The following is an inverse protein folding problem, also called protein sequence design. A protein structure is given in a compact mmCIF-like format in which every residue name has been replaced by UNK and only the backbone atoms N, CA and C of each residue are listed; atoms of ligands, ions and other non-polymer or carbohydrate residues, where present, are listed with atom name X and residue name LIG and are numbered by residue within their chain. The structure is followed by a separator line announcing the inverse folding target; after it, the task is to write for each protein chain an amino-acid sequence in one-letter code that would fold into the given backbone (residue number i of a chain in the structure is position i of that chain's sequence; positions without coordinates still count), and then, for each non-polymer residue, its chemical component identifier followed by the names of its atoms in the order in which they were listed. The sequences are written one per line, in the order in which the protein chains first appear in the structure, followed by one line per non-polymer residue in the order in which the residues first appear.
data_IF_714336039820
#
_entry.id   IF_714336039820
#
_cell.length_a   1.000
_cell.length_b   1.000
_cell.length_c   1.000
_cell.angle_alpha   90.00
_cell.angle_beta   90.00
_cell.angle_gamma   90.00
#
_symmetry.space_group_name_H-M   'P 1'
#
loop_
_entity.id
_entity.type
_entity.pdbx_description
1 polymer ?
#
# COMPACT_ATOMS: atom_id res chain seq x y z
N UNK A 1 -2.25 -5.85 5.41
CA UNK A 1 -2.07 -5.49 3.65
C UNK A 1 -1.80 -4.45 2.85
N UNK A 2 -3.01 -3.68 3.19
CA UNK A 2 -3.17 -2.48 2.11
C UNK A 2 -2.43 -1.08 2.51
N UNK A 3 -1.83 -1.06 3.55
CA UNK A 3 -0.80 -0.40 3.87
C UNK A 3 0.49 -0.50 2.77
N UNK A 4 1.04 -2.19 3.08
CA UNK A 4 2.27 -2.24 2.16
C UNK A 4 2.24 -2.22 0.90
N UNK A 5 0.90 -2.16 0.62
CA UNK A 5 0.68 -1.80 -1.30
C UNK A 5 0.63 -0.68 -1.91
N UNK A 6 -0.04 0.16 -0.53
CA UNK A 6 0.11 1.84 -1.30
C UNK A 6 1.17 2.18 -0.75
N UNK A 7 2.09 2.00 0.10
CA UNK A 7 3.17 2.62 0.91
C UNK A 7 4.17 2.62 0.12
N UNK A 8 4.76 0.85 -0.55
CA UNK A 8 5.80 -0.02 -1.23
C UNK A 8 6.80 -0.21 0.61
N UNK A 9 6.29 0.25 2.04
CA UNK A 9 6.88 0.59 3.09
C UNK A 9 7.48 -1.28 3.61
N UNK A 10 8.48 -1.56 4.05
CA UNK A 10 9.22 -3.08 4.45
C UNK A 10 8.05 -3.42 5.56
N UNK A 11 7.98 -4.76 5.20
CA UNK A 11 6.86 -5.57 6.79
C UNK A 11 6.92 -5.08 7.34
N UNK A 12 8.36 -5.02 8.10
CA UNK A 12 8.53 -4.51 9.44
C UNK A 12 8.20 -3.09 9.87
N UNK A 13 8.69 -2.24 8.98
CA UNK A 13 8.33 -0.90 9.66
C UNK A 13 6.91 -0.76 9.81
N UNK A 14 6.01 -1.30 9.02
CA UNK A 14 4.77 -1.16 8.53
C UNK A 14 4.10 -1.94 9.79
N UNK A 15 4.24 -2.97 9.82
CA UNK A 15 3.81 -3.79 11.48
C UNK A 15 4.24 -3.04 12.44
N UNK A 16 5.18 -2.94 12.68
CA UNK A 16 5.47 -2.03 13.94
C UNK A 16 5.17 -0.57 13.65
N UNK A 17 4.82 0.05 12.87
CA UNK A 17 4.19 1.14 12.92
C UNK A 17 2.90 1.77 13.94
N UNK A 18 3.18 2.45 14.77
CA UNK A 18 2.04 2.98 15.38
C UNK A 18 1.56 4.23 14.82
N UNK A 19 -0.17 3.78 15.03
CA UNK A 19 -0.75 5.17 13.98
C UNK A 19 -1.14 6.51 14.96
N UNK A 20 -0.18 6.76 16.09
CA UNK A 20 -0.15 8.49 16.72
C UNK A 20 1.07 8.57 16.09
N UNK A 21 2.18 7.90 15.65
CA UNK A 21 3.15 8.09 14.73
C UNK A 21 2.67 9.54 13.12
N UNK A 22 1.11 8.83 12.65
CA UNK A 22 0.95 9.56 11.80
C UNK A 22 0.23 11.03 11.79
N UNK A 23 0.91 11.63 10.78
CA UNK A 23 -0.04 13.17 11.06
C UNK A 23 -0.82 13.13 9.89
N UNK A 24 -2.40 12.86 10.56
CA UNK A 24 -3.01 13.13 9.56
C UNK A 24 -3.58 14.11 8.33
N UNK A 25 -3.11 15.23 8.92
CA UNK A 25 -3.14 17.23 8.40
C UNK A 25 -2.24 17.18 7.85
N UNK A 26 -1.10 16.38 7.24
CA UNK A 26 0.34 16.30 6.41
C UNK A 26 0.04 15.00 5.64
N UNK A 27 -0.66 14.31 5.99
CA UNK A 27 -0.67 13.02 5.39
C UNK A 27 0.26 12.35 5.31
N UNK A 28 1.20 12.29 6.11
CA UNK A 28 2.58 11.64 6.29
C UNK A 28 2.67 10.70 7.41
N UNK A 29 3.98 9.80 7.47
CA UNK A 29 4.35 8.60 8.23
C UNK A 29 5.49 9.16 8.16
N UNK A 30 6.47 10.02 9.42
CA UNK A 30 7.49 9.96 9.62
C UNK A 30 8.18 8.76 10.52
N UNK A 31 9.19 7.62 9.74
CA UNK A 31 9.77 6.38 10.45
C UNK A 31 10.84 7.19 11.09
N UNK A 32 11.38 7.33 12.01
CA UNK A 32 12.27 7.79 12.82
C UNK A 32 13.50 6.81 12.56
N UNK A 33 14.78 7.08 12.64
CA UNK A 33 16.27 6.68 11.67
C UNK A 33 16.52 5.05 12.61
N UNK A 34 15.55 5.07 14.02
CA UNK A 34 16.02 4.13 14.75
C UNK A 34 15.18 3.07 14.01
N UNK A 35 14.60 3.43 13.26
CA UNK A 35 13.19 2.33 13.10
C UNK A 35 13.53 1.76 11.88
N UNK A 36 14.14 2.98 10.80
CA UNK A 36 14.17 2.75 9.35
C UNK A 36 15.52 1.56 8.87
N UNK A 37 15.46 0.82 8.27
CA UNK A 37 16.37 -0.35 7.92
C UNK A 37 17.52 0.00 7.55
N UNK A 38 17.72 1.27 6.81
CA UNK A 38 18.79 2.19 6.55
C UNK A 38 19.57 3.02 7.49
N UNK A 39 18.67 3.10 8.79
CA UNK A 39 19.75 4.14 9.58
C UNK A 39 19.18 5.46 9.24
N UNK A 40 18.29 5.94 8.20
CA UNK A 40 18.34 7.35 7.61
C UNK A 40 16.44 7.50 7.94
N UNK A 41 16.43 8.86 8.66
CA UNK A 41 14.74 9.01 8.57
C UNK A 41 14.31 9.33 7.78
N UNK A 42 13.11 8.65 7.24
CA UNK A 42 12.25 8.76 6.11
C UNK A 42 11.28 9.42 6.53
N UNK A 43 10.66 10.21 5.82
CA UNK A 43 8.96 10.72 5.45
C UNK A 43 8.04 10.02 4.53
N UNK A 44 7.31 9.08 4.98
CA UNK A 44 6.41 8.43 3.86
C UNK A 44 5.10 8.99 3.84
N UNK A 45 4.40 9.38 2.29
CA UNK A 45 3.55 10.37 1.95
C UNK A 45 2.49 9.24 2.09
N UNK A 46 1.35 9.66 2.26
CA UNK A 46 0.13 8.87 2.70
C UNK A 46 -1.02 9.80 1.17
N UNK A 47 -1.17 8.49 0.55
CA UNK A 47 -2.23 8.74 0.09
C UNK A 47 -4.01 8.97 0.17
N UNK A 48 -4.74 9.79 -0.06
CA UNK A 48 -6.36 9.67 0.47
C UNK A 48 -6.78 8.28 0.73
N UNK A 49 -6.30 7.83 -0.31
CA UNK A 49 -6.86 5.74 -0.04
C UNK A 49 -6.72 5.49 1.27
N UNK A 50 -5.06 5.47 0.99
CA UNK A 50 -4.34 4.92 2.76
C UNK A 50 -5.19 5.54 3.78
N UNK A 51 -5.52 6.24 3.92
CA UNK A 51 -6.47 7.02 5.00
C UNK A 51 -7.83 6.35 5.07
N UNK A 52 -8.26 5.96 3.82
CA UNK A 52 -9.68 6.03 3.35
C UNK A 52 -10.44 5.80 4.95
N UNK A 53 -12.09 5.75 4.99
CA UNK A 53 -12.99 5.73 5.93
C UNK A 53 -12.86 4.50 5.96
N UNK A 54 -12.80 3.56 4.91
CA UNK A 54 -13.20 1.76 5.08
C UNK A 54 -11.64 1.37 5.55
N UNK A 55 -10.56 1.55 5.53
CA UNK A 55 -9.48 1.99 6.33
C UNK A 55 -9.23 2.11 8.26
N UNK A 56 -10.05 3.45 7.98
CA UNK A 56 -10.08 4.25 9.37
C UNK A 56 -11.09 3.14 10.38
N UNK A 57 -12.12 2.74 9.39
CA UNK A 57 -13.40 1.97 9.89
C UNK A 57 -12.63 0.53 10.36
N UNK A 58 -12.07 -0.08 9.49
CA UNK A 58 -11.15 -1.66 10.08
C UNK A 58 -10.35 -1.22 10.85
N UNK A 59 -9.71 -0.29 10.86
CA UNK A 59 -8.65 0.08 12.47
C UNK A 59 -9.69 0.22 13.77
N UNK A 60 -10.54 0.92 13.55
CA UNK A 60 -11.64 1.33 14.65
C UNK A 60 -12.03 0.46 15.09
N UNK A 61 -12.72 -1.03 14.78
CA UNK A 61 -13.28 -2.02 14.65
C UNK A 61 -12.00 -3.02 15.39
N UNK A 62 -10.64 -2.85 14.36
CA UNK A 62 -9.80 -3.88 15.26
C UNK A 62 -8.92 -3.06 16.40
N UNK A 63 -9.13 -2.49 17.09
CA UNK A 63 -8.71 -1.83 18.05
C UNK A 63 -9.58 -2.27 19.12
N UNK A 64 -10.54 -2.91 18.82
CA UNK A 64 -11.07 -3.59 20.26
C UNK A 64 -11.44 -5.13 19.76
N UNK A 65 -10.96 -6.00 18.81
CA UNK A 65 -11.30 -7.08 18.54
C UNK A 65 -10.82 -7.78 17.31
N UNK A 66 -10.11 -8.58 17.12
CA UNK A 66 -9.43 -9.21 16.20
C UNK A 66 -10.47 -10.94 15.73
N UNK A 67 -10.67 -10.64 14.31
CA UNK A 67 -11.21 -12.32 13.25
C UNK A 67 -12.70 -12.29 13.00
N UNK A 68 -13.41 -12.77 12.07
CA UNK A 68 -12.61 -14.01 11.03
C UNK A 68 -12.07 -14.07 9.96
N UNK A 69 -10.97 -14.95 9.87
CA UNK A 69 -10.80 -15.91 8.46
C UNK A 69 -10.89 -14.92 7.22
N UNK A 70 -9.72 -14.40 6.51
CA UNK A 70 -9.67 -14.40 5.15
C UNK A 70 -10.11 -16.21 4.71
N UNK A 71 -10.69 -15.72 3.45
CA UNK A 71 -10.77 -16.96 2.34
C UNK A 71 -9.05 -17.12 1.64
N UNK A 72 -8.86 -18.47 1.79
CA UNK A 72 -7.62 -18.90 1.85
C UNK A 72 -7.14 -18.97 -0.01
N UNK A 73 -6.79 -17.40 -0.19
CA UNK A 73 -6.12 -17.16 -1.10
C UNK A 73 -5.00 -18.29 -1.50
N UNK A 74 -4.71 -19.16 -2.48
CA UNK A 74 -3.21 -19.74 -2.40
C UNK A 74 -2.59 -18.90 -3.05
N UNK A 75 -1.61 -18.16 -2.77
CA UNK A 75 -0.84 -17.26 -3.52
C UNK A 75 0.48 -18.41 -3.68
N UNK A 76 0.96 -19.00 -4.91
CA UNK A 76 2.21 -19.79 -4.89
C UNK A 76 3.42 -18.96 -4.30
N UNK A 77 4.34 -19.61 -4.14
CA UNK A 77 5.33 -19.06 -2.88
C UNK A 77 5.80 -17.76 -3.54
N UNK A 78 5.27 -16.33 -2.49
CA UNK A 78 5.40 -15.21 -2.48
C UNK A 78 6.14 -15.09 -1.36
N UNK A 79 7.23 -13.81 -1.03
CA UNK A 79 7.69 -13.10 -0.26
C UNK A 79 7.19 -11.52 -0.02
N UNK A 80 7.27 -11.51 0.95
CA UNK A 80 6.71 -9.82 1.28
C UNK A 80 7.66 -8.88 0.15
N UNK A 81 8.67 -9.31 0.20
CA UNK A 81 9.53 -8.33 -0.90
C UNK A 81 8.83 -8.41 -2.65
N UNK A 82 8.30 -9.65 -3.16
CA UNK A 82 7.80 -8.71 -3.96
C UNK A 82 6.89 -7.72 -4.32
N UNK A 83 5.95 -7.59 -3.12
CA UNK A 83 4.94 -6.18 -3.18
C UNK A 83 5.72 -5.16 -3.39
N UNK A 84 7.36 -5.13 -2.77
CA UNK A 84 8.05 -4.12 -3.33
C UNK A 84 8.61 -3.86 -4.72
N UNK A 85 9.02 -5.09 -5.15
CA UNK A 85 9.44 -4.85 -6.64
C UNK A 85 8.70 -4.70 -7.11
N UNK A 86 6.79 -5.82 -7.54
CA UNK A 86 5.99 -5.26 -8.00
C UNK A 86 5.72 -3.75 -8.41
N UNK A 87 5.80 -2.91 -6.73
CA UNK A 87 5.85 -1.24 -7.10
C UNK A 87 6.74 -1.09 -7.55
N UNK A 88 7.62 -1.33 -7.30
CA UNK A 88 8.67 -0.72 -8.23
C UNK A 88 8.66 -0.19 -9.46
N UNK A 89 8.43 -1.89 -10.52
CA UNK A 89 8.14 -1.72 -11.57
C UNK A 89 7.16 -0.65 -12.13
N UNK A 90 6.11 -0.56 -11.11
CA UNK A 90 4.60 0.04 -11.78
C UNK A 90 5.03 1.42 -11.73
N UNK A 91 5.92 1.71 -10.69
CA UNK A 91 6.17 3.08 -10.89
C UNK A 91 7.12 3.61 -11.90
N UNK A 92 8.36 2.88 -12.19
CA UNK A 92 8.79 3.00 -13.57
C UNK A 92 8.23 2.82 -14.39
N UNK A 93 6.78 2.30 -14.84
CA UNK A 93 5.77 2.02 -15.66
C UNK A 93 5.22 3.13 -15.93
N UNK A 94 4.88 3.93 -15.03
CA UNK A 94 3.98 5.31 -14.63
C UNK A 94 4.80 6.43 -15.01
N UNK A 95 6.24 6.31 -15.20
CA UNK A 95 7.27 7.14 -15.63
C UNK A 95 7.95 8.13 -15.14
N UNK A 96 7.70 7.08 -13.59
CA UNK A 96 8.35 8.02 -12.10
C UNK A 96 9.81 7.64 -11.87
N UNK A 97 10.89 8.34 -12.14
CA UNK A 97 12.13 8.24 -12.24
C UNK A 97 12.87 7.71 -11.10
N UNK A 98 14.24 6.74 -11.36
CA UNK A 98 14.27 5.99 -10.42
C UNK A 98 15.14 6.72 -9.01
N UNK A 99 15.39 7.82 -9.31
CA UNK A 99 15.84 8.29 -7.99
C UNK A 99 14.53 8.63 -6.75
N UNK A 100 13.57 9.20 -7.79
CA UNK A 100 12.70 9.23 -7.13
C UNK A 100 11.66 7.62 -6.10
N UNK A 101 11.72 6.61 -6.94
CA UNK A 101 11.51 5.08 -6.74
C UNK A 101 11.98 4.63 -5.67
N UNK A 102 13.94 4.98 -5.66
CA UNK A 102 14.61 4.75 -4.99
C UNK A 102 14.04 5.14 -3.48
N UNK A 103 14.25 6.70 -3.76
CA UNK A 103 13.90 7.76 -2.30
C UNK A 103 11.91 7.16 -1.73
N UNK A 104 11.03 6.84 -2.21
CA UNK A 104 9.72 6.29 -1.91
C UNK A 104 9.90 4.84 -1.15
N UNK A 105 10.80 4.17 -1.60
CA UNK A 105 11.31 2.71 -1.10
C UNK A 105 12.27 2.49 -0.14
N UNK A 106 12.74 4.07 0.36
CA UNK A 106 13.84 4.37 1.41
C UNK A 106 15.03 3.34 1.30
N UNK A 107 15.35 3.10 -0.10
CA UNK A 107 16.10 2.14 -0.74
C UNK A 107 17.84 2.77 -1.17
N UNK A 108 18.81 2.37 -0.63
CA UNK A 108 20.21 2.96 -0.81
C UNK A 108 20.82 2.01 -2.18
N UNK A 109 20.88 2.33 -2.84
CA UNK A 109 21.45 2.05 -4.35
C UNK A 109 22.00 2.60 -5.22
N UNK A 110 22.10 2.42 -6.58
CA UNK A 110 23.17 3.36 -7.65
C UNK A 110 23.07 5.24 -7.45
N UNK A 111 21.54 5.06 -7.71
CA UNK A 111 21.41 6.38 -7.47
C UNK A 111 21.68 7.62 -6.31
N UNK A 112 22.01 6.46 -5.32
CA UNK A 112 22.51 7.13 -4.13
C UNK A 112 23.38 7.12 -2.93
N UNK A 113 24.15 5.65 -3.64
CA UNK A 113 25.43 5.00 -2.88
C UNK A 113 26.44 5.71 -3.71
N UNK A 114 27.54 5.18 -3.19
CA UNK A 114 29.44 5.43 -3.58
C UNK A 114 29.08 7.32 -3.56
N UNK A 115 29.66 7.40 -4.55
CA UNK A 115 30.01 9.02 -5.34
C UNK A 115 28.69 9.35 -5.59
N UNK A 116 27.41 9.15 -5.93
CA UNK A 116 26.24 9.46 -5.97
C UNK A 116 25.65 9.91 -5.18
N UNK A 117 25.81 9.54 -3.95
CA UNK A 117 25.41 9.60 -2.66
C UNK A 117 25.86 10.79 -1.90
N UNK A 118 27.27 11.11 -2.20
CA UNK A 118 27.62 12.58 -2.43
C UNK A 118 26.83 13.89 -2.66
N UNK A 119 26.51 13.65 -4.03
CA UNK A 119 25.48 14.92 -4.82
C UNK A 119 23.92 14.85 -4.53
N UNK A 120 23.21 13.38 -4.67
CA UNK A 120 22.03 13.32 -4.42
C UNK A 120 21.54 13.24 -2.95
N UNK A 121 21.80 13.98 -2.33
CA UNK A 121 21.48 14.20 -1.14
C UNK A 121 19.43 14.76 -0.94
N UNK A 122 19.04 15.22 -2.05
CA UNK A 122 17.74 15.43 -2.34
C UNK A 122 16.48 14.80 -1.67
N UNK A 123 16.04 14.90 -0.99
CA UNK A 123 14.71 13.98 -0.07
C UNK A 123 13.85 13.80 -1.14
N UNK A 124 13.47 14.34 -2.11
CA UNK A 124 12.05 14.22 -3.03
C UNK A 124 10.98 13.89 -2.41
N UNK A 125 10.66 14.86 -1.78
CA UNK A 125 9.50 14.84 -0.89
C UNK A 125 8.60 15.10 -1.46
N UNK A 126 8.49 16.31 -2.04
CA UNK A 126 7.09 16.65 -3.26
C UNK A 126 6.73 15.32 -4.39
N UNK A 127 8.25 14.77 -4.25
CA UNK A 127 8.32 13.74 -5.84
C UNK A 127 7.52 12.57 -5.49
N UNK A 128 8.12 12.04 -4.13
CA UNK A 128 7.50 10.85 -3.44
C UNK A 128 5.91 11.14 -3.39
N UNK A 129 5.59 12.10 -2.88
CA UNK A 129 4.18 12.15 -2.59
C UNK A 129 3.67 12.34 -4.41
N UNK A 130 3.50 12.38 -5.37
CA UNK A 130 3.01 12.28 -6.92
C UNK A 130 2.94 11.06 -7.29
N UNK A 131 4.45 11.01 -6.70
CA UNK A 131 4.31 9.31 -7.32
C UNK A 131 3.32 7.89 -6.40
N UNK A 132 3.42 8.26 -5.33
CA UNK A 132 2.47 7.53 -4.42
C UNK A 132 1.04 7.88 -4.85
N UNK A 133 0.58 8.70 -5.50
CA UNK A 133 -0.69 9.96 -5.67
C UNK A 133 -1.18 9.05 -7.06
N UNK A 134 -0.16 9.11 -8.01
CA UNK A 134 -0.19 8.11 -9.24
C UNK A 134 -0.29 6.91 -8.75
N UNK A 135 0.27 6.33 -8.07
CA UNK A 135 0.28 4.74 -8.14
C UNK A 135 -0.88 4.44 -7.36
N UNK A 136 -1.45 5.01 -6.09
CA UNK A 136 -2.64 4.75 -5.70
C UNK A 136 -4.14 5.07 -7.05
N UNK A 137 -3.81 5.99 -7.72
CA UNK A 137 -4.82 6.41 -8.63
C UNK A 137 -4.94 5.06 -9.61
N UNK A 138 -3.62 4.46 -10.01
CA UNK A 138 -3.60 3.23 -11.03
C UNK A 138 -4.04 2.15 -10.30
N UNK A 139 -3.82 1.97 -8.77
CA UNK A 139 -4.32 1.20 -8.28
C UNK A 139 -5.87 1.11 -8.22
N UNK A 140 -6.74 1.95 -7.79
CA UNK A 140 -8.06 2.44 -7.94
C UNK A 140 -8.53 1.99 -9.50
N UNK A 141 -7.94 1.95 -10.43
CA UNK A 141 -8.24 1.75 -11.78
C UNK A 141 -8.26 0.13 -11.65
N UNK A 142 -6.84 0.02 -11.44
CA UNK A 142 -7.12 -1.87 -11.69
C UNK A 142 -8.49 -2.23 -10.86
N UNK A 143 -8.72 -1.88 -9.30
CA UNK A 143 -10.11 -2.29 -8.76
C UNK A 143 -11.35 -1.90 -9.55
N UNK A 144 -11.35 -0.38 -10.24
CA UNK A 144 -12.40 -0.98 -11.04
C UNK A 144 -13.02 -1.61 -12.37
N UNK A 145 -11.68 -2.32 -12.91
CA UNK A 145 -11.23 -2.89 -13.98
C UNK A 145 -11.73 -4.57 -13.51
N UNK A 146 -11.54 -4.85 -12.19
CA UNK A 146 -11.87 -5.71 -12.13
C UNK A 146 -12.83 -5.99 -11.51
N UNK A 147 -13.81 -5.45 -11.12
CA UNK A 147 -15.41 -5.72 -10.85
C UNK A 147 -16.03 -6.33 -11.87
N UNK A 148 -16.52 -7.55 -11.47
CA UNK A 148 -17.23 -8.11 -12.60
C UNK A 148 -18.48 -8.04 -12.31
N UNK A 149 -18.87 -7.53 -14.32
CA UNK A 149 -20.07 -7.28 -14.29
C UNK A 149 -20.83 -8.33 -14.07
N UNK A 150 -21.85 -7.79 -12.50
CA UNK A 150 -22.99 -8.62 -12.12
C UNK A 150 -23.73 -9.42 -12.94
N UNK A 151 -23.56 -10.72 -13.40
CA UNK A 151 -23.99 -11.93 -14.45
C UNK A 151 -24.89 -11.75 -14.20
N UNK A 152 -25.98 -11.54 -15.13
CA UNK A 152 -27.26 -11.58 -16.19
C UNK A 152 -28.26 -12.46 -14.67
N UNK A 153 -29.85 -11.41 -15.12
CA UNK A 153 -30.80 -11.87 -15.04
C UNK A 153 -30.88 -13.61 -14.46
N UNK A 154 -31.59 -14.07 -13.42
CA UNK A 154 -32.07 -14.99 -13.26
C UNK A 154 -33.84 -14.68 -13.08
N UNK A 155 -34.51 -14.83 -14.17
CA UNK A 155 -36.24 -14.86 -14.63
C UNK A 155 -36.86 -15.59 -13.65
N UNK A 156 -37.95 -15.37 -12.92
CA UNK A 156 -38.68 -16.47 -12.10
C UNK A 156 -39.43 -17.78 -12.68
N UNK A 157 -39.02 -18.52 -11.48
CA UNK A 157 -39.13 -19.76 -11.49
C UNK A 157 -39.48 -20.76 -9.81
N UNK A 158 -40.37 -20.59 -9.41
CA UNK A 158 -41.41 -21.05 -8.57
C UNK A 158 -40.47 -23.02 -8.46
N UNK A 159 -40.02 -23.36 -7.12
CA UNK A 159 -40.38 -24.83 -6.54
C UNK A 159 -39.10 -24.65 -5.24
N UNK A 160 -39.46 -24.91 -4.07
CA UNK A 160 -40.39 -26.01 -3.47
C UNK A 160 -41.33 -25.79 -2.02
N UNK A 161 -42.14 -26.67 -2.20
CA UNK A 161 -42.97 -27.41 -1.16
C UNK A 161 -42.47 -27.37 0.34
N UNK A 162 -43.11 -26.92 1.38
CA UNK A 162 -42.83 -26.74 2.53
C UNK A 162 -44.18 -27.97 3.18
N UNK A 163 -43.57 -29.44 3.31
CA UNK A 163 -44.60 -30.18 3.88
C UNK A 163 -43.96 -30.02 5.58
N UNK A 164 -45.52 -29.91 6.14
CA UNK A 164 -44.99 -29.82 7.40
C UNK A 164 -45.48 -31.81 7.80
N UNK A 165 -45.09 -31.92 8.59
CA UNK A 165 -45.65 -33.36 9.74
C UNK A 165 -45.21 -32.81 11.22
#
# INVERSE_FOLDING_TARGET
MRLLILTMQRRQEVAEMDWSEIDFDAQTWPLPAERAKNDEAHVVPLSPFALDAHMLRIMTERLGHFSPEPSPVVIPDWRFHDIRRTGATNLQALGIPIEVTEAVLNHISGTRAGVAGIYNRYRYDPEKRAALADWDARLQEMLRNTAVPASGRLTNGNIYNTHVL
#
